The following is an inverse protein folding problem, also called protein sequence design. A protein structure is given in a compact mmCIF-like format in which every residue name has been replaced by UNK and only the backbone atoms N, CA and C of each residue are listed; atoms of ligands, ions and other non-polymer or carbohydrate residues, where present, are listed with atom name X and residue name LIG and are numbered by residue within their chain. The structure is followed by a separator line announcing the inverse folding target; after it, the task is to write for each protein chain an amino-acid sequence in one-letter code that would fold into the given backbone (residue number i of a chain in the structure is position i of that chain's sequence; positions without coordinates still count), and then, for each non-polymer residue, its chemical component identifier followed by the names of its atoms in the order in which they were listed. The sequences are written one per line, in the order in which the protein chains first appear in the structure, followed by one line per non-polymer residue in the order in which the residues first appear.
data_IF_179122529600
#
_entry.id   IF_179122529600
#
_cell.length_a   1.000
_cell.length_b   1.000
_cell.length_c   1.000
_cell.angle_alpha   90.00
_cell.angle_beta   90.00
_cell.angle_gamma   90.00
#
_symmetry.space_group_name_H-M   'P 1'
#
loop_
_entity.id
_entity.type
_entity.pdbx_description
1 polymer ?
#
# COMPACT_ATOMS: atom_id res chain seq x y z
N UNK A 1 -3.66 6.14 12.15
CA UNK A 1 -2.72 6.31 12.96
C UNK A 1 -2.29 7.72 13.04
N UNK A 2 -2.82 8.53 14.12
CA UNK A 2 -1.71 9.86 14.20
C UNK A 2 -0.29 9.67 14.51
N UNK A 3 0.07 11.33 14.72
CA UNK A 3 1.55 11.04 14.93
C UNK A 3 2.36 9.82 16.02
N UNK A 4 1.65 9.83 16.73
CA UNK A 4 1.99 9.00 18.01
C UNK A 4 0.60 7.57 18.28
N UNK A 5 0.81 6.85 19.24
CA UNK A 5 -0.11 5.94 19.64
C UNK A 5 -1.11 6.68 21.23
N UNK A 6 -1.27 8.10 20.80
CA UNK A 6 -2.06 8.72 21.83
C UNK A 6 -3.14 7.85 22.65
N UNK A 7 -3.50 6.61 22.19
CA UNK A 7 -4.18 6.00 23.24
C UNK A 7 -3.65 5.11 23.99
N UNK A 8 -1.93 4.62 23.89
CA UNK A 8 -1.34 3.77 24.64
C UNK A 8 -0.87 4.47 25.96
N UNK A 9 -0.26 6.13 24.88
CA UNK A 9 -0.18 7.32 26.33
C UNK A 9 -0.90 7.56 27.23
N UNK A 10 -2.13 7.34 27.21
CA UNK A 10 -3.44 7.82 27.97
C UNK A 10 -3.51 6.66 28.71
N UNK A 11 -3.66 5.14 28.18
CA UNK A 11 -3.85 3.66 28.97
C UNK A 11 -3.29 4.02 29.78
N UNK A 12 -1.27 4.12 29.74
CA UNK A 12 -0.49 4.40 30.59
C UNK A 12 -0.39 5.61 31.77
N UNK A 13 -0.78 6.58 31.23
CA UNK A 13 -0.71 8.06 32.40
C UNK A 13 -2.16 7.48 33.26
N UNK A 14 -3.19 6.73 32.91
CA UNK A 14 -4.33 6.15 33.78
C UNK A 14 -4.19 5.54 34.49
N UNK A 15 -2.91 4.08 34.51
CA UNK A 15 -2.88 2.86 35.19
C UNK A 15 -1.91 3.32 35.92
N UNK A 16 -0.92 4.24 35.39
CA UNK A 16 0.17 5.08 36.47
C UNK A 16 -0.88 5.84 37.53
N UNK A 17 -1.31 6.45 37.48
CA UNK A 17 -2.81 7.58 38.46
C UNK A 17 -3.51 6.44 38.97
N UNK A 18 -4.45 5.34 38.59
CA UNK A 18 -5.51 4.90 39.35
C UNK A 18 -4.52 3.99 40.67
N UNK A 19 -3.23 3.08 40.35
CA UNK A 19 -2.06 3.09 41.13
C UNK A 19 -1.43 3.18 41.73
N UNK A 20 -1.44 4.89 41.63
CA UNK A 20 -0.61 5.21 42.76
C UNK A 20 0.90 5.23 42.33
N UNK A 21 1.22 5.28 41.31
CA UNK A 21 2.69 4.70 41.22
C UNK A 21 3.56 5.32 41.57
N UNK A 22 4.77 5.47 42.56
CA UNK A 22 5.70 5.94 43.21
C UNK A 22 6.63 6.21 41.94
N UNK A 23 6.98 5.90 41.10
CA UNK A 23 7.41 6.09 39.80
C UNK A 23 6.55 7.12 38.77
N UNK A 24 6.90 8.38 38.06
CA UNK A 24 5.91 9.10 37.67
C UNK A 24 6.76 9.31 36.10
N UNK A 25 6.12 9.16 35.05
CA UNK A 25 7.02 9.20 33.65
C UNK A 25 6.04 10.49 32.81
N UNK A 26 7.01 11.14 32.37
CA UNK A 26 6.54 12.17 31.54
C UNK A 26 5.73 12.12 30.67
N UNK A 27 4.78 11.67 30.33
CA UNK A 27 3.68 11.29 29.57
C UNK A 27 3.90 12.44 28.04
N UNK A 28 3.76 13.51 28.35
CA UNK A 28 3.41 15.03 27.62
C UNK A 28 5.06 15.05 26.83
N UNK A 29 6.08 14.78 26.81
CA UNK A 29 7.41 14.52 26.37
C UNK A 29 7.73 13.17 25.65
N UNK A 30 7.07 12.08 26.36
CA UNK A 30 7.34 10.73 25.43
C UNK A 30 6.39 10.68 24.25
N UNK A 31 5.22 11.59 24.30
CA UNK A 31 4.27 11.72 23.02
C UNK A 31 4.57 12.71 21.88
N UNK A 32 5.17 13.63 22.62
CA UNK A 32 6.05 14.73 21.90
C UNK A 32 7.62 13.95 21.05
N UNK A 33 7.78 13.14 21.58
CA UNK A 33 9.25 12.36 21.14
C UNK A 33 8.84 11.44 20.12
N UNK A 34 7.74 10.79 20.63
CA UNK A 34 7.20 9.73 19.88
C UNK A 34 6.95 10.35 18.49
N UNK A 35 6.22 11.53 18.37
CA UNK A 35 5.70 12.17 17.25
C UNK A 35 6.71 12.69 16.14
N UNK A 36 7.77 13.55 16.69
CA UNK A 36 8.81 13.81 16.09
C UNK A 36 9.46 12.77 15.41
N UNK A 37 9.94 11.30 16.05
CA UNK A 37 10.56 10.02 15.69
C UNK A 37 9.64 9.49 14.40
N UNK A 38 8.69 10.01 14.63
CA UNK A 38 7.48 9.13 13.66
C UNK A 38 8.03 9.94 12.36
N UNK A 39 7.57 10.65 12.36
CA UNK A 39 7.85 11.81 11.27
C UNK A 39 9.04 11.50 10.97
N UNK A 40 10.28 11.67 11.40
CA UNK A 40 11.50 11.45 10.84
C UNK A 40 11.11 10.15 10.34
N UNK A 41 10.97 9.36 11.02
CA UNK A 41 11.16 7.44 10.12
C UNK A 41 9.98 8.08 8.82
N UNK A 42 9.32 8.57 8.78
CA UNK A 42 8.45 8.46 7.64
C UNK A 42 9.25 9.19 6.54
N UNK A 43 10.01 10.23 6.48
CA UNK A 43 11.04 10.87 5.70
C UNK A 43 12.42 10.60 5.53
N UNK A 44 12.58 9.31 6.22
CA UNK A 44 13.38 8.47 5.95
C UNK A 44 13.10 7.24 4.80
N UNK A 45 11.88 6.36 5.50
CA UNK A 45 10.83 6.09 4.54
C UNK A 45 10.90 6.35 3.22
N UNK A 46 10.44 7.25 2.86
CA UNK A 46 10.16 8.09 2.09
C UNK A 46 11.45 8.25 1.11
N UNK A 47 12.10 8.57 1.46
CA UNK A 47 13.84 8.50 0.75
C UNK A 47 14.17 7.33 0.46
N UNK A 48 14.33 6.46 1.04
CA UNK A 48 13.97 4.46 0.84
C UNK A 48 13.71 4.81 -0.50
N UNK A 49 12.31 4.77 -0.38
CA UNK A 49 11.13 4.15 -1.34
C UNK A 49 11.29 5.04 -2.66
N UNK A 50 11.94 6.40 -2.43
CA UNK A 50 12.65 7.00 -3.61
C UNK A 50 13.72 6.64 -4.82
N UNK A 51 14.83 6.06 -3.33
CA UNK A 51 15.92 5.20 -4.03
C UNK A 51 15.93 4.47 -5.44
N UNK A 52 16.79 4.97 -6.27
CA UNK A 52 17.12 4.09 -7.72
C UNK A 52 15.90 4.51 -8.55
N UNK A 53 14.68 5.32 -8.48
CA UNK A 53 13.68 5.62 -9.48
C UNK A 53 14.38 6.06 -10.78
N UNK A 54 13.94 5.94 -11.86
CA UNK A 54 14.43 6.55 -13.01
C UNK A 54 13.34 7.67 -13.37
N UNK A 55 13.82 8.67 -13.83
CA UNK A 55 13.11 9.90 -14.51
C UNK A 55 12.80 9.22 -15.80
N UNK A 56 12.74 8.01 -16.49
CA UNK A 56 12.18 7.73 -17.62
C UNK A 56 10.67 7.32 -17.43
N UNK A 57 9.80 7.44 -18.82
CA UNK A 57 8.33 6.37 -18.25
C UNK A 57 8.68 5.10 -18.54
N UNK A 58 7.76 4.21 -17.85
CA UNK A 58 7.89 3.05 -17.95
C UNK A 58 8.06 2.75 -19.63
N UNK A 59 8.63 1.63 -20.23
CA UNK A 59 9.03 0.94 -21.29
C UNK A 59 7.41 0.63 -21.99
N UNK A 60 6.51 0.82 -21.38
CA UNK A 60 5.61 -0.26 -21.68
C UNK A 60 4.23 0.48 -21.57
N UNK A 61 2.97 0.48 -22.63
CA UNK A 61 1.67 1.64 -22.42
C UNK A 61 1.11 1.41 -20.94
N UNK A 62 0.91 2.06 -20.08
CA UNK A 62 0.03 1.91 -19.14
C UNK A 62 -0.91 0.93 -18.88
N UNK A 63 -1.73 0.85 -20.17
CA UNK A 63 -3.11 -0.10 -20.39
C UNK A 63 -2.32 -1.66 -20.19
N UNK A 64 -1.27 -1.91 -20.59
CA UNK A 64 -0.25 -2.88 -20.35
C UNK A 64 -0.84 -3.98 -18.92
N UNK A 65 -0.67 -2.38 -18.02
CA UNK A 65 -0.89 -2.83 -16.85
C UNK A 65 -2.27 -3.21 -16.37
N UNK A 66 -2.85 -3.14 -16.75
CA UNK A 66 -4.77 -2.68 -16.06
C UNK A 66 -4.90 -3.92 -16.13
N UNK A 67 -5.73 -4.01 -15.02
CA UNK A 67 -6.37 -5.76 -14.87
C UNK A 67 -6.40 -6.02 -13.50
N UNK A 68 -7.27 -7.03 -13.51
CA UNK A 68 -8.25 -7.18 -11.91
C UNK A 68 -6.80 -8.82 -11.37
N UNK A 69 -6.03 -8.41 -10.24
CA UNK A 69 -5.02 -9.66 -10.04
C UNK A 69 -5.64 -10.04 -8.74
N UNK A 70 -5.44 -11.53 -8.40
CA UNK A 70 -5.96 -12.04 -7.78
C UNK A 70 -4.75 -13.12 -6.68
N UNK A 71 -4.54 -12.94 -5.54
CA UNK A 71 -3.82 -13.64 -4.74
C UNK A 71 -4.34 -14.26 -3.06
N UNK A 72 -3.48 -14.61 -2.88
CA UNK A 72 -3.35 -15.25 -1.47
C UNK A 72 -4.59 -16.23 -1.68
N UNK A 73 -4.44 -17.06 -2.67
CA UNK A 73 -5.69 -18.50 -3.04
C UNK A 73 -6.70 -17.88 -3.43
N UNK A 74 -7.01 -16.87 -3.64
CA UNK A 74 -8.63 -16.13 -4.44
C UNK A 74 -9.16 -15.83 -3.63
N UNK A 75 -8.82 -14.90 -2.18
CA UNK A 75 -9.47 -14.05 -1.31
C UNK A 75 -8.85 -12.42 -1.32
N UNK A 76 -7.85 -12.07 -2.02
CA UNK A 76 -7.35 -10.70 -2.18
C UNK A 76 -7.72 -10.04 -3.11
N UNK A 77 -8.03 -9.12 -4.20
CA UNK A 77 -8.17 -8.35 -5.21
C UNK A 77 -7.63 -7.53 -5.40
N UNK A 78 -6.58 -7.30 -6.01
CA UNK A 78 -5.92 -6.11 -6.78
C UNK A 78 -6.65 -5.47 -7.96
N UNK A 79 -7.48 -4.25 -8.58
CA UNK A 79 -7.67 -4.13 -9.61
C UNK A 79 -6.65 -2.64 -9.63
N UNK A 80 -6.57 -2.88 -10.89
CA UNK A 80 -5.14 -1.56 -11.66
C UNK A 80 -6.62 -1.12 -12.88
N UNK A 81 -6.09 -0.06 -12.76
CA UNK A 81 -7.18 1.38 -13.67
C UNK A 81 -6.27 1.94 -13.98
N UNK A 82 -6.54 2.46 -15.10
CA UNK A 82 -6.15 3.50 -16.41
C UNK A 82 -6.78 4.55 -16.00
N UNK A 83 -6.33 5.91 -15.36
CA UNK A 83 -7.36 7.43 -15.73
C UNK A 83 -6.41 8.38 -16.16
N UNK A 84 -7.49 9.63 -16.06
CA UNK A 84 -6.75 10.96 -16.80
C UNK A 84 -5.40 11.19 -16.14
N UNK A 85 -5.17 10.89 -15.13
CA UNK A 85 -3.93 10.70 -14.14
C UNK A 85 -3.12 10.03 -14.37
N UNK A 86 -3.19 8.93 -14.74
CA UNK A 86 -2.38 7.52 -14.78
C UNK A 86 -3.07 6.59 -14.43
N UNK A 87 -1.92 5.40 -13.68
CA UNK A 87 -2.69 4.13 -13.19
C UNK A 87 -2.99 4.71 -11.96
N UNK A 88 -4.15 4.17 -11.06
CA UNK A 88 -4.49 3.36 -9.75
C UNK A 88 -4.63 2.39 -9.81
N UNK A 89 -4.67 1.90 -8.01
CA UNK A 89 -4.73 0.49 -7.78
C UNK A 89 -5.83 0.68 -6.46
N UNK A 90 -6.71 -0.30 -6.82
CA UNK A 90 -7.67 -0.52 -5.90
C UNK A 90 -7.76 -1.91 -4.86
N UNK A 91 -7.36 -1.65 -3.80
CA UNK A 91 -7.61 -2.88 -2.49
C UNK A 91 -8.92 -3.37 -2.95
N UNK A 92 -9.33 -4.45 -3.22
CA UNK A 92 -10.53 -5.33 -3.19
C UNK A 92 -12.03 -4.21 -4.45
N UNK A 93 -11.12 -3.80 -5.73
CA UNK A 93 -12.25 -2.77 -6.09
C UNK A 93 -12.31 -1.69 -5.77
N UNK A 94 -11.95 -1.50 -4.04
CA UNK A 94 -13.03 -0.14 -3.35
C UNK A 94 -12.50 0.67 -4.06
N UNK A 95 -13.18 2.42 -4.54
CA UNK A 95 -12.60 3.28 -4.79
C UNK A 95 -12.05 3.97 -3.20
N UNK A 96 -12.86 3.60 -2.29
CA UNK A 96 -12.38 4.34 -0.84
C UNK A 96 -10.81 3.66 -0.55
N UNK A 97 -10.45 2.93 -1.23
CA UNK A 97 -8.85 2.24 -1.44
C UNK A 97 -7.90 2.44 -2.68
N UNK A 98 -8.86 3.44 -3.44
CA UNK A 98 -7.98 3.73 -4.33
C UNK A 98 -6.76 4.31 -4.03
N UNK A 99 -5.60 3.85 -4.81
CA UNK A 99 -4.30 4.95 -4.50
C UNK A 99 -3.43 4.93 -5.63
N UNK A 100 -2.93 6.06 -6.26
CA UNK A 100 -1.94 6.65 -7.74
C UNK A 100 -1.12 5.92 -7.57
N UNK A 101 -0.44 4.77 -8.44
CA UNK A 101 0.57 4.41 -9.02
C UNK A 101 1.34 5.38 -9.56
N UNK A 102 2.42 5.51 -9.18
CA UNK A 102 3.92 6.34 -9.58
C UNK A 102 4.68 5.42 -10.30
N UNK A 103 5.09 5.92 -10.98
CA UNK A 103 6.34 4.86 -12.04
C UNK A 103 7.65 4.92 -10.88
N UNK A 104 8.32 3.96 -10.68
CA UNK A 104 9.52 4.01 -10.29
C UNK A 104 10.65 3.62 -10.51
N UNK A 105 11.05 2.04 -11.59
CA UNK A 105 11.88 1.42 -12.64
C UNK A 105 11.56 0.50 -12.83
N UNK A 106 11.63 -0.03 -14.05
CA UNK A 106 11.16 -0.79 -15.01
C UNK A 106 9.74 -0.92 -14.83
N UNK A 107 9.36 -2.17 -14.29
CA UNK A 107 7.40 -2.10 -14.24
C UNK A 107 7.64 -2.20 -13.03
N UNK A 108 8.16 -1.35 -11.73
CA UNK A 108 7.85 -1.02 -10.55
C UNK A 108 7.06 0.10 -10.59
N UNK A 109 5.98 0.23 -9.75
CA UNK A 109 5.42 1.29 -9.51
C UNK A 109 5.11 1.28 -7.57
N UNK A 110 5.21 2.32 -7.25
CA UNK A 110 5.08 2.83 -5.78
C UNK A 110 3.95 3.54 -5.69
N UNK A 111 3.04 3.23 -4.55
CA UNK A 111 1.86 4.13 -4.02
C UNK A 111 1.88 4.61 -2.67
N UNK A 112 3.41 5.04 -2.69
CA UNK A 112 3.57 5.85 -0.98
C UNK A 112 2.76 7.39 -1.22
N UNK A 113 2.61 7.60 -0.34
CA UNK A 113 1.66 9.14 -0.69
C UNK A 113 2.25 10.01 0.20
N UNK A 114 1.80 11.08 0.48
CA UNK A 114 2.60 12.47 1.54
C UNK A 114 1.66 11.54 3.11
N UNK A 115 2.83 11.97 3.94
CA UNK A 115 2.36 11.70 5.52
C UNK A 115 1.02 12.87 5.55
N UNK A 116 0.60 13.66 5.38
CA UNK A 116 -0.72 14.04 5.50
C UNK A 116 -1.90 13.42 4.81
N UNK A 117 -1.73 12.58 3.64
CA UNK A 117 -2.87 11.91 2.77
C UNK A 117 -2.98 10.74 3.91
N UNK A 118 -1.81 10.06 4.33
CA UNK A 118 -1.77 8.41 5.02
C UNK A 118 -2.52 8.80 6.19
N UNK A 119 -2.35 10.01 7.21
CA UNK A 119 -3.25 10.43 8.19
C UNK A 119 -4.83 10.80 7.91
N UNK A 120 -4.72 11.11 6.90
CA UNK A 120 -6.36 11.04 6.11
C UNK A 120 -7.13 9.89 6.33
N UNK A 121 -6.58 9.21 5.80
CA UNK A 121 -6.84 7.89 5.33
C UNK A 121 -6.67 7.27 6.62
N UNK A 122 -6.64 7.53 7.95
CA UNK A 122 -6.52 6.60 9.03
C UNK A 122 -5.59 5.48 8.82
N UNK A 123 -4.88 5.32 8.15
CA UNK A 123 -4.20 4.02 7.72
C UNK A 123 -3.17 3.65 8.89
N UNK A 124 -2.92 2.36 8.87
CA UNK A 124 -1.46 2.41 9.41
C UNK A 124 0.01 2.68 8.40
N UNK A 125 1.09 2.76 8.85
CA UNK A 125 1.83 3.47 8.19
C UNK A 125 3.16 1.96 8.54
N UNK A 126 3.31 1.34 7.47
CA UNK A 126 4.06 0.46 7.45
C UNK A 126 5.88 1.06 7.07
N UNK A 127 6.51 0.71 7.80
CA UNK A 127 8.07 1.28 7.95
C UNK A 127 9.26 0.62 7.15
N UNK A 128 8.52 -0.13 5.75
CA UNK A 128 9.25 -1.36 5.31
C UNK A 128 9.46 -0.64 3.63
N UNK A 129 10.35 -0.44 2.92
CA UNK A 129 9.95 0.24 1.42
C UNK A 129 9.15 -0.33 0.52
N UNK A 130 9.59 -1.71 0.69
CA UNK A 130 9.14 -2.72 -0.58
C UNK A 130 7.83 -2.87 -0.37
N UNK A 131 6.95 -2.88 1.06
CA UNK A 131 5.65 -2.66 1.60
C UNK A 131 4.75 -1.55 0.53
N UNK A 132 5.11 -0.56 -0.11
CA UNK A 132 4.37 0.65 -0.84
C UNK A 132 5.11 0.39 -2.40
N UNK A 133 5.80 -0.61 -3.13
CA UNK A 133 6.11 -1.18 -4.04
C UNK A 133 5.30 -2.07 -4.70
N UNK A 134 5.08 -2.36 -5.70
CA UNK A 134 4.19 -2.80 -7.15
C UNK A 134 5.02 -3.38 -7.87
N UNK A 135 5.56 -4.44 -8.20
CA UNK A 135 6.45 -5.17 -9.39
C UNK A 135 5.67 -6.03 -10.13
N UNK A 136 5.09 -5.30 -11.64
CA UNK A 136 4.57 -6.22 -12.69
C UNK A 136 5.49 -6.89 -13.21
N UNK A 137 5.15 -8.41 -13.66
CA UNK A 137 6.06 -9.27 -14.10
C UNK A 137 5.38 -9.80 -16.07
N UNK A 138 5.84 -10.10 -16.60
CA UNK A 138 5.31 -10.66 -17.68
C UNK A 138 5.70 -11.91 -17.79
N UNK A 139 4.50 -12.31 -18.57
CA UNK A 139 4.14 -13.66 -18.95
C UNK A 139 4.99 -14.59 -20.11
N UNK A 140 4.60 -15.29 -20.62
CA UNK A 140 5.57 -15.92 -22.18
C UNK A 140 5.31 -15.52 -22.86
N UNK A 141 3.64 -14.71 -23.24
CA UNK A 141 3.77 -14.12 -24.36
C UNK A 141 4.25 -12.46 -24.19
N UNK A 142 5.08 -11.83 -23.44
CA UNK A 142 5.48 -10.54 -23.11
C UNK A 142 4.67 -9.78 -22.51
N UNK A 143 3.27 -10.09 -22.07
CA UNK A 143 2.50 -9.77 -21.74
C UNK A 143 2.33 -9.28 -20.38
N UNK A 144 1.81 -8.59 -19.15
CA UNK A 144 1.67 -8.40 -17.64
C UNK A 144 0.82 -9.11 -17.42
N UNK A 145 0.92 -10.58 -16.35
CA UNK A 145 0.44 -12.13 -15.95
C UNK A 145 0.07 -11.31 -14.28
N UNK A 146 1.43 -10.85 -13.75
CA UNK A 146 2.17 -10.74 -12.59
C UNK A 146 1.85 -9.62 -11.69
N UNK A 147 0.99 -9.78 -10.89
CA UNK A 147 1.32 -8.39 -9.47
C UNK A 147 2.30 -8.76 -8.54
N UNK A 148 3.55 -8.38 -8.26
CA UNK A 148 3.95 -9.26 -6.93
C UNK A 148 4.14 -7.98 -6.24
N UNK A 149 3.62 -8.16 -4.71
CA UNK A 149 3.57 -7.39 -2.99
C UNK A 149 4.11 -7.91 -2.28
N UNK A 150 5.32 -7.16 -1.61
CA UNK A 150 5.78 -7.64 -0.22
C UNK A 150 5.07 -6.32 0.75
N UNK A 151 3.89 -7.74 1.30
CA UNK A 151 3.08 -6.97 2.20
C UNK A 151 2.86 -7.05 3.53
N UNK A 152 3.74 -8.26 3.85
CA UNK A 152 4.76 -8.55 5.18
C UNK A 152 5.75 -8.62 5.08
N UNK A 153 6.27 -7.96 6.22
CA UNK A 153 7.81 -8.25 6.83
C UNK A 153 8.03 -9.77 6.73
N UNK A 154 7.32 -10.49 7.44
CA UNK A 154 7.30 -11.95 8.11
C UNK A 154 7.47 -12.91 6.61
N UNK A 155 7.17 -12.40 5.30
CA UNK A 155 7.24 -12.81 3.81
C UNK A 155 8.08 -11.98 2.86
N UNK A 156 9.22 -11.76 2.93
CA UNK A 156 10.16 -10.81 2.57
C UNK A 156 10.05 -11.12 0.68
N UNK A 157 9.56 -12.28 0.67
CA UNK A 157 9.57 -12.62 -0.75
C UNK A 157 8.65 -12.20 -1.58
N UNK A 158 7.47 -11.72 -0.27
CA UNK A 158 6.20 -11.30 -0.85
C UNK A 158 5.23 -12.28 -1.56
N UNK A 159 4.51 -11.62 -2.05
CA UNK A 159 2.82 -12.82 -2.51
C UNK A 159 3.06 -12.36 -4.29
N UNK A 160 2.73 -13.31 -5.13
CA UNK A 160 2.43 -12.79 -6.63
C UNK A 160 1.02 -13.36 -6.88
N UNK A 161 0.02 -11.83 -7.52
CA UNK A 161 -1.22 -11.59 -7.43
C UNK A 161 -0.93 -11.98 -9.23
N UNK A 162 -1.96 -13.17 -9.42
CA UNK A 162 -2.70 -13.69 -10.77
C UNK A 162 -3.52 -12.60 -11.63
N UNK A 163 -2.94 -12.02 -12.80
CA UNK A 163 -3.96 -11.63 -13.63
C UNK A 163 -5.60 -12.50 -13.94
N UNK A 164 -6.43 -12.01 -13.52
CA UNK A 164 -7.64 -13.02 -14.25
C UNK A 164 -7.64 -12.43 -15.32
N UNK A 165 -8.02 -13.56 -16.49
CA UNK A 165 -8.52 -13.29 -17.68
C UNK A 165 -10.14 -13.11 -17.46
N UNK A 166 -9.75 -11.79 -18.77
CA UNK A 166 -11.39 -11.22 -18.75
C UNK A 166 -12.46 -12.18 -19.65
N UNK A 167 -13.35 -13.62 -18.97
CA UNK A 167 -14.02 -14.12 -19.94
C UNK A 167 -14.58 -13.45 -20.96
N UNK A 168 -13.78 -13.44 -21.76
CA UNK A 168 -15.02 -12.46 -23.49
C UNK A 168 -15.62 -13.67 -23.66
N UNK A 169 -17.07 -13.55 -22.97
CA UNK A 169 -18.13 -14.18 -23.92
C UNK A 169 -18.82 -15.23 -22.65
N UNK A 170 -20.36 -14.68 -22.61
CA UNK A 170 -21.59 -15.92 -22.94
C UNK A 170 -22.35 -15.04 -21.83
N UNK A 171 -23.06 -14.03 -22.27
CA UNK A 171 -24.33 -13.85 -22.02
C UNK A 171 -25.28 -14.04 -23.36
N UNK A 172 -25.80 -14.80 -23.83
CA UNK A 172 -26.92 -15.15 -24.37
C UNK A 172 -27.20 -16.25 -24.23
N UNK A 173 -28.56 -15.87 -23.17
CA UNK A 173 -29.11 -16.51 -22.21
C UNK A 173 -30.64 -16.13 -23.26
N UNK A 174 -30.89 -17.03 -24.53
CA UNK A 174 -32.11 -16.82 -25.24
C UNK A 174 -32.68 -17.64 -24.16
N UNK A 175 -33.83 -17.00 -23.42
CA UNK A 175 -34.72 -17.67 -22.77
C UNK A 175 -35.83 -18.00 -23.75
N UNK A 176 -36.21 -19.16 -24.24
CA UNK A 176 -37.49 -19.96 -24.73
C UNK A 176 -38.34 -19.92 -23.50
N UNK A 177 -39.16 -19.41 -22.88
CA UNK A 177 -40.63 -20.12 -23.05
C UNK A 177 -41.78 -19.56 -23.03
#
# INVERSE_FOLDING_TARGET
MAFNDAADWIGQLLVETLLDSPVRNDYVHLASVSSDRALKRYEELSQEVEKGRELEKPNRPLSDYVGSYVGFGGVFRIEVVETENGLEMLFQGRESQAYRLQYHSDNTFTWLTSWNEQIKRARFIIFQPDFYSIRFKTGDDNGITTLKWVHDSAVPEGEDFIREEIATGLYSTKMRL
#
